data_IF_670727873163
#
_entry.id   IF_670727873163
#
_cell.length_a   1.000
_cell.length_b   1.000
_cell.length_c   1.000
_cell.angle_alpha   90.00
_cell.angle_beta   90.00
_cell.angle_gamma   90.00
#
_symmetry.space_group_name_H-M   'P 1'
#
loop_
_entity.id
_entity.type
_entity.pdbx_description
1 polymer ?
#
# COMPACT_ATOMS: atom_id res chain seq x y z
N UNK A 1 21.37 -8.37 60.97
CA UNK A 1 22.20 -7.16 60.64
C UNK A 1 22.91 -7.70 60.29
N UNK A 2 24.00 -6.43 59.29
CA UNK A 2 25.54 -6.27 58.43
C UNK A 2 25.99 -7.85 57.62
N UNK A 3 26.21 -7.76 55.99
CA UNK A 3 26.59 -6.38 55.42
C UNK A 3 26.00 -7.04 53.63
N UNK A 4 25.82 -5.87 53.06
CA UNK A 4 26.42 -4.92 52.21
C UNK A 4 27.73 -5.61 51.08
N UNK A 5 27.79 -4.66 50.50
CA UNK A 5 28.92 -4.50 48.88
C UNK A 5 28.87 -5.74 47.67
N UNK A 6 28.98 -5.64 46.02
CA UNK A 6 28.62 -4.70 45.85
C UNK A 6 28.55 -4.86 44.00
N UNK A 7 28.79 -3.52 43.47
CA UNK A 7 29.00 -3.04 41.74
C UNK A 7 29.49 -4.61 40.41
N UNK A 8 29.02 -4.10 39.56
CA UNK A 8 29.03 -3.27 38.77
C UNK A 8 30.17 -3.80 37.33
N UNK A 9 29.65 -3.48 36.21
CA UNK A 9 30.98 -3.95 35.28
C UNK A 9 30.06 -3.74 33.97
N UNK A 10 29.91 -2.85 33.21
CA UNK A 10 29.67 -2.29 31.45
C UNK A 10 31.41 -2.64 31.12
N UNK A 11 31.01 -3.60 29.91
CA UNK A 11 32.60 -3.81 29.18
C UNK A 11 32.31 -3.11 28.11
N UNK A 12 32.97 -2.04 27.84
CA UNK A 12 33.56 -1.40 26.92
C UNK A 12 34.61 -2.22 26.09
N UNK A 13 34.81 -2.40 24.99
CA UNK A 13 35.32 -3.64 24.23
C UNK A 13 36.32 -2.42 23.37
N UNK A 14 37.42 -2.16 23.85
CA UNK A 14 38.27 -0.86 23.39
C UNK A 14 38.90 -2.01 22.34
N UNK A 15 39.27 -2.28 21.10
CA UNK A 15 39.81 -2.75 19.95
C UNK A 15 41.39 -2.13 20.11
N UNK A 16 42.68 -2.57 19.94
CA UNK A 16 43.24 -2.45 19.60
C UNK A 16 43.71 -2.68 18.37
N UNK A 17 44.51 -1.46 17.73
CA UNK A 17 44.96 -1.08 16.48
C UNK A 17 46.58 -1.95 16.53
N UNK A 18 46.98 -2.80 15.60
CA UNK A 18 47.98 -3.00 15.61
C UNK A 18 48.75 -2.79 13.92
N UNK A 19 49.42 -2.17 13.54
CA UNK A 19 50.03 -1.85 12.35
C UNK A 19 51.49 -2.98 11.88
N UNK A 20 51.08 -4.05 10.97
CA UNK A 20 52.39 -4.42 10.50
C UNK A 20 52.51 -4.80 9.07
N UNK A 21 53.89 -4.83 9.14
CA UNK A 21 54.49 -4.65 7.13
C UNK A 21 54.23 -5.37 5.88
N UNK A 22 54.28 -4.53 4.87
CA UNK A 22 54.31 -4.76 3.30
C UNK A 22 54.29 -6.26 3.23
N UNK A 23 53.38 -6.66 1.66
CA UNK A 23 53.44 -7.46 0.73
C UNK A 23 52.92 -7.26 -0.66
N UNK A 24 53.15 -7.92 -1.52
CA UNK A 24 52.96 -7.84 -2.73
C UNK A 24 51.41 -8.08 -3.65
N UNK A 25 50.93 -7.75 -4.27
CA UNK A 25 49.43 -8.08 -4.82
C UNK A 25 47.91 -7.83 -4.20
N UNK A 26 46.89 -7.04 -5.42
CA UNK A 26 45.94 -7.71 -5.00
C UNK A 26 45.17 -6.63 -3.94
N UNK A 27 44.69 -5.49 -5.01
CA UNK A 27 43.58 -4.84 -4.16
C UNK A 27 42.54 -5.25 -3.51
N UNK A 28 42.27 -5.21 -2.03
CA UNK A 28 41.10 -5.56 -1.26
C UNK A 28 39.94 -5.12 -1.77
N UNK A 29 39.15 -5.49 -2.29
CA UNK A 29 37.80 -4.99 -2.51
C UNK A 29 37.05 -4.48 -1.08
N UNK A 30 37.14 -3.26 -0.81
CA UNK A 30 36.24 -2.82 0.47
C UNK A 30 34.98 -3.39 0.65
N UNK A 31 34.67 -3.90 1.27
CA UNK A 31 33.05 -4.04 1.07
C UNK A 31 32.46 -2.82 1.27
N UNK A 32 31.92 -2.44 0.30
CA UNK A 32 30.81 -1.44 0.21
C UNK A 32 29.59 -1.81 1.29
N UNK A 33 29.45 -0.96 1.75
CA UNK A 33 28.27 -0.88 2.35
C UNK A 33 27.55 -0.32 1.55
N UNK A 34 26.38 -1.47 1.55
CA UNK A 34 25.41 -0.92 0.45
C UNK A 34 24.67 0.11 1.55
N UNK A 35 24.73 1.47 0.98
CA UNK A 35 23.95 2.29 1.90
C UNK A 35 22.35 2.10 1.36
N UNK A 36 21.16 2.22 2.49
CA UNK A 36 20.45 2.35 1.78
C UNK A 36 19.54 3.15 1.24
N UNK A 37 19.69 2.80 -0.17
CA UNK A 37 19.29 3.76 -0.70
C UNK A 37 18.33 5.06 -0.42
N UNK A 38 18.27 6.17 0.17
CA UNK A 38 17.36 7.01 0.30
C UNK A 38 16.29 6.71 -0.68
N UNK A 39 15.26 6.27 0.06
CA UNK A 39 13.61 6.13 -0.77
C UNK A 39 13.05 7.88 -1.50
N UNK A 40 13.42 7.61 -2.76
CA UNK A 40 12.86 8.84 -3.64
C UNK A 40 11.51 9.49 -2.61
N UNK A 41 11.73 11.10 -3.12
CA UNK A 41 10.36 11.51 -1.90
C UNK A 41 9.23 10.90 -2.69
N UNK A 42 9.23 10.81 -3.32
CA UNK A 42 8.07 9.66 -4.57
C UNK A 42 7.48 8.27 -3.87
N UNK A 43 8.77 7.58 -3.79
CA UNK A 43 8.96 6.35 -2.66
C UNK A 43 8.13 6.10 -1.74
N UNK A 44 8.74 7.39 -0.80
CA UNK A 44 8.47 7.71 0.46
C UNK A 44 6.63 7.77 0.49
N UNK A 45 6.54 8.54 -0.12
CA UNK A 45 5.56 8.74 -0.30
C UNK A 45 3.97 7.64 -0.76
N UNK A 46 4.57 7.07 -2.17
CA UNK A 46 3.63 6.15 -2.55
C UNK A 46 3.93 4.68 -1.30
N UNK A 47 4.58 4.84 -0.63
CA UNK A 47 5.06 3.76 1.05
C UNK A 47 3.97 4.74 1.89
N UNK A 48 3.69 5.79 1.92
CA UNK A 48 2.32 6.55 2.37
C UNK A 48 1.30 6.00 2.14
N UNK A 49 1.20 6.27 1.14
CA UNK A 49 -0.19 6.19 0.53
C UNK A 49 -0.49 4.63 0.51
N UNK A 50 0.41 3.95 0.22
CA UNK A 50 0.16 2.37 0.84
C UNK A 50 -0.19 2.14 2.13
N UNK A 51 0.56 2.33 2.85
CA UNK A 51 -0.21 1.78 4.06
C UNK A 51 -1.20 3.15 4.72
N UNK A 52 -1.70 3.95 4.20
CA UNK A 52 -3.04 4.73 4.39
C UNK A 52 -4.06 3.71 4.37
N UNK A 53 -4.18 2.80 3.08
CA UNK A 53 -5.10 1.87 3.35
C UNK A 53 -5.45 0.94 4.06
N UNK A 54 -4.72 0.46 5.34
CA UNK A 54 -4.04 0.06 6.16
C UNK A 54 -5.17 -0.25 7.23
N UNK A 55 -5.12 0.98 8.17
CA UNK A 55 -6.38 0.55 9.26
C UNK A 55 -7.58 0.72 8.36
N UNK A 56 -8.13 1.94 7.37
CA UNK A 56 -9.43 1.69 7.16
C UNK A 56 -10.61 0.75 6.49
N UNK A 57 -9.29 -0.09 6.33
CA UNK A 57 -9.89 -1.57 5.06
C UNK A 57 -10.50 -2.64 6.23
N UNK A 58 -10.49 -2.47 7.83
CA UNK A 58 -10.81 -3.06 8.70
C UNK A 58 -12.14 -2.85 9.28
N UNK A 59 -12.49 -1.44 8.45
CA UNK A 59 -14.15 -1.00 8.77
C UNK A 59 -14.40 -1.12 7.55
N UNK A 60 -13.82 -1.89 6.53
CA UNK A 60 -14.65 -1.40 5.25
C UNK A 60 -14.35 -0.96 4.43
N UNK A 61 -13.73 0.62 5.00
CA UNK A 61 -13.69 2.12 4.48
C UNK A 61 -12.13 2.04 3.67
N UNK A 62 -12.02 3.45 2.83
CA UNK A 62 -11.07 3.83 2.08
C UNK A 62 -10.38 5.13 2.35
N UNK A 63 -9.10 5.24 2.64
CA UNK A 63 -8.95 6.78 3.19
C UNK A 63 -9.18 7.77 2.05
N UNK A 64 -9.00 8.95 2.67
CA UNK A 64 -9.29 10.09 1.69
C UNK A 64 -10.61 10.74 1.60
N UNK A 65 -11.05 11.29 0.49
CA UNK A 65 -12.73 11.90 0.09
C UNK A 65 -13.60 10.59 0.08
N UNK A 66 -13.41 9.32 0.34
CA UNK A 66 -14.69 8.30 0.42
C UNK A 66 -14.21 8.00 1.80
N UNK A 67 -13.39 8.28 3.04
CA UNK A 67 -13.47 8.37 4.28
C UNK A 67 -15.08 7.78 4.99
N UNK A 68 -14.98 6.73 5.71
CA UNK A 68 -16.07 6.71 6.49
C UNK A 68 -17.83 5.82 5.70
N UNK A 69 -17.37 6.01 4.64
CA UNK A 69 -18.11 5.29 3.54
C UNK A 69 -17.59 3.75 3.68
N UNK A 70 -18.45 3.03 3.97
CA UNK A 70 -18.44 1.41 4.80
C UNK A 70 -19.08 1.02 3.58
N UNK A 71 -17.95 -0.07 2.52
CA UNK A 71 -19.40 -1.17 2.14
C UNK A 71 -19.80 -2.12 3.06
N UNK A 72 -20.79 -2.56 2.19
CA UNK A 72 -21.98 -3.21 2.86
C UNK A 72 -22.85 -2.14 3.66
N UNK A 73 -22.83 -1.32 3.57
CA UNK A 73 -23.08 -0.51 5.07
C UNK A 73 -23.58 0.99 4.45
N UNK A 74 -22.95 1.72 3.61
CA UNK A 74 -22.96 3.08 2.48
C UNK A 74 -24.23 3.07 1.72
N UNK A 75 -24.89 3.77 1.72
CA UNK A 75 -25.83 3.70 0.31
C UNK A 75 -25.36 4.44 -0.49
N UNK A 76 -26.10 4.47 -2.19
CA UNK A 76 -25.41 5.36 -3.13
C UNK A 76 -26.14 6.96 -2.94
N UNK A 77 -27.11 7.38 -1.92
CA UNK A 77 -27.32 8.43 -1.76
C UNK A 77 -25.46 9.15 -0.46
N UNK A 78 -25.11 8.30 0.50
CA UNK A 78 -24.15 8.42 1.04
C UNK A 78 -23.16 8.81 0.41
N UNK A 79 -22.57 8.41 -0.82
CA UNK A 79 -21.74 8.69 -1.32
C UNK A 79 -21.83 9.85 -2.41
N UNK A 80 -22.95 10.15 -3.00
CA UNK A 80 -23.10 11.24 -3.67
C UNK A 80 -23.15 13.20 -2.47
N UNK A 81 -23.37 12.84 -1.11
CA UNK A 81 -23.45 13.53 -0.54
C UNK A 81 -21.97 14.17 0.37
N UNK A 82 -20.94 12.90 -0.20
CA UNK A 82 -19.74 12.93 0.34
C UNK A 82 -18.63 13.19 -0.89
N UNK A 83 -18.96 12.28 -1.89
CA UNK A 83 -17.78 12.90 -3.47
C UNK A 83 -18.41 13.66 -4.49
N UNK A 84 -19.75 14.36 -4.64
CA UNK A 84 -20.76 15.03 -5.30
C UNK A 84 -21.89 13.67 -6.29
N UNK A 85 -22.25 13.88 -6.97
CA UNK A 85 -22.56 13.01 -8.50
C UNK A 85 -21.68 12.65 -9.33
N UNK A 86 -21.53 11.43 -9.78
CA UNK A 86 -20.79 10.42 -10.46
C UNK A 86 -20.75 11.39 -11.73
N UNK A 87 -19.42 10.89 -12.47
CA UNK A 87 -19.28 11.97 -14.03
C UNK A 87 -19.80 10.86 -14.72
N UNK A 88 -20.24 9.20 -14.70
CA UNK A 88 -20.59 8.71 -15.81
C UNK A 88 -21.46 7.80 -14.19
N UNK A 89 -23.14 7.66 -14.25
CA UNK A 89 -23.54 6.96 -13.69
C UNK A 89 -23.70 5.37 -14.16
N UNK A 90 -23.94 4.47 -13.16
CA UNK A 90 -24.03 3.23 -13.35
C UNK A 90 -25.48 3.04 -13.80
N UNK A 91 -25.74 2.32 -14.92
CA UNK A 91 -26.63 1.97 -15.79
C UNK A 91 -27.89 0.95 -15.04
N UNK A 92 -27.23 0.17 -14.63
CA UNK A 92 -27.87 -1.20 -14.00
C UNK A 92 -27.42 -1.23 -12.31
N UNK A 93 -27.44 -2.87 -11.90
CA UNK A 93 -27.17 -3.07 -10.70
C UNK A 93 -25.86 -4.00 -10.67
N UNK A 94 -25.07 -3.97 -11.52
CA UNK A 94 -23.50 -5.12 -11.65
C UNK A 94 -22.81 -3.50 -12.31
N UNK A 95 -23.09 -2.32 -12.77
CA UNK A 95 -22.11 -0.91 -13.59
C UNK A 95 -21.49 -0.45 -12.25
N UNK A 96 -21.06 0.45 -12.31
CA UNK A 96 -20.33 1.05 -11.57
C UNK A 96 -20.62 2.56 -11.66
N UNK A 97 -20.58 3.79 -10.76
CA UNK A 97 -20.86 5.22 -10.47
C UNK A 97 -19.17 5.25 -10.64
N UNK A 98 -18.82 6.34 -11.63
CA UNK A 98 -17.26 6.55 -11.88
C UNK A 98 -17.20 8.13 -11.68
N UNK A 99 -16.08 8.20 -10.91
CA UNK A 99 -15.61 9.60 -10.50
C UNK A 99 -14.08 9.21 -10.52
N UNK A 100 -13.95 10.89 -11.75
CA UNK A 100 -12.87 10.69 -12.88
C UNK A 100 -11.84 11.35 -11.34
N UNK A 101 -10.20 10.93 -11.55
CA UNK A 101 -9.24 11.26 -11.14
C UNK A 101 -9.44 13.14 -11.57
N UNK A 102 -9.49 13.66 -10.80
CA UNK A 102 -9.37 15.38 -11.31
C UNK A 102 -8.04 16.27 -10.39
N UNK A 103 -7.43 16.54 -11.06
CA UNK A 103 -5.95 17.40 -10.17
C UNK A 103 -5.29 16.13 -8.98
N UNK A 104 -5.25 16.51 -7.90
CA UNK A 104 -4.57 15.48 -7.21
C UNK A 104 -5.67 14.98 -6.15
N UNK A 105 -7.10 15.01 -6.90
CA UNK A 105 -8.15 13.97 -6.29
C UNK A 105 -8.02 12.57 -6.95
N UNK A 106 -7.95 11.53 -5.93
CA UNK A 106 -7.82 10.39 -6.82
C UNK A 106 -9.27 9.76 -7.26
N UNK A 107 -9.02 9.22 -8.31
CA UNK A 107 -10.56 8.51 -8.76
C UNK A 107 -11.17 7.49 -8.38
N UNK A 108 -12.49 7.28 -8.27
CA UNK A 108 -12.86 6.03 -7.84
C UNK A 108 -14.16 5.33 -8.83
N UNK A 109 -14.52 4.42 -8.70
CA UNK A 109 -15.46 3.42 -9.10
C UNK A 109 -16.33 3.45 -7.86
N UNK A 110 -17.90 3.07 -7.74
CA UNK A 110 -18.22 2.55 -6.82
C UNK A 110 -19.33 1.41 -7.17
N UNK A 111 -19.80 0.19 -7.13
CA UNK A 111 -20.43 -0.66 -7.51
C UNK A 111 -21.49 -0.74 -6.44
N UNK A 112 -23.10 -0.88 -6.40
CA UNK A 112 -23.93 -1.03 -5.42
C UNK A 112 -24.91 -2.38 -5.54
N UNK A 113 -25.39 -2.83 -4.63
CA UNK A 113 -26.53 -4.10 -4.35
C UNK A 113 -27.24 -4.18 -3.55
N UNK A 114 -28.81 -3.38 -3.94
CA UNK A 114 -29.76 -3.29 -3.19
C UNK A 114 -29.76 -2.14 -1.76
N UNK A 115 -28.88 -1.00 -3.14
CA UNK A 115 -28.81 0.43 -2.40
C UNK A 115 -27.98 0.25 -1.42
N UNK A 116 -27.10 -0.19 -1.34
CA UNK A 116 -25.66 -0.49 -1.08
C UNK A 116 -24.09 -0.62 -1.38
N UNK A 117 -23.39 -0.03 -1.21
CA UNK A 117 -22.09 -0.31 -1.30
C UNK A 117 -21.38 -1.72 -1.65
N UNK A 118 -21.34 -2.37 -2.71
CA UNK A 118 -20.91 -3.50 -2.89
C UNK A 118 -19.20 -3.16 -2.61
N UNK A 119 -18.75 -2.48 -4.23
CA UNK A 119 -17.36 -2.55 -3.97
C UNK A 119 -16.84 -0.99 -4.43
N UNK A 120 -15.95 -0.66 -3.60
CA UNK A 120 -15.32 0.18 -4.36
C UNK A 120 -13.70 0.22 -4.73
N UNK A 121 -13.25 0.68 -5.67
CA UNK A 121 -12.04 0.89 -6.60
C UNK A 121 -11.44 2.19 -6.43
N UNK A 122 -10.02 1.84 -6.02
CA UNK A 122 -9.12 3.41 -6.19
C UNK A 122 -8.68 3.36 -6.92
N UNK A 123 -8.82 4.24 -8.18
CA UNK A 123 -7.89 4.59 -9.49
C UNK A 123 -5.95 5.41 -8.76
N UNK A 124 -6.30 5.75 -7.62
CA UNK A 124 -5.64 6.89 -7.63
C UNK A 124 -5.30 8.21 -8.70
N UNK A 125 -4.75 9.13 -8.50
CA UNK A 125 -4.35 10.46 -9.16
C UNK A 125 -3.81 10.05 -10.94
N UNK A 126 -4.12 11.18 -11.45
CA UNK A 126 -3.72 11.23 -12.87
C UNK A 126 -2.25 12.46 -12.60
N UNK A 127 -2.28 13.09 -11.96
CA UNK A 127 -0.76 14.16 -11.73
C UNK A 127 -0.61 13.36 -10.57
N UNK A 128 1.09 13.30 -10.61
CA UNK A 128 1.94 13.01 -9.74
C UNK A 128 1.77 11.36 -9.45
N UNK A 129 1.37 10.68 -10.18
CA UNK A 129 0.74 9.25 -9.80
C UNK A 129 1.63 8.37 -9.64
N UNK A 130 3.31 8.57 -9.40
CA UNK A 130 3.88 7.52 -9.09
C UNK A 130 4.27 8.37 -7.31
N UNK A 131 4.00 8.93 -6.61
CA UNK A 131 3.55 9.51 -5.26
C UNK A 131 2.14 8.83 -5.07
N UNK A 132 1.44 8.29 -5.59
CA UNK A 132 0.57 7.12 -5.30
C UNK A 132 0.81 5.66 -6.01
N UNK A 133 -0.17 5.58 -6.17
CA UNK A 133 -0.28 4.04 -7.02
C UNK A 133 0.42 3.62 -8.27
N UNK A 134 1.12 4.54 -9.00
CA UNK A 134 1.88 4.25 -9.82
C UNK A 134 3.31 4.02 -9.17
N UNK A 135 3.47 4.51 -7.54
CA UNK A 135 4.78 4.33 -7.29
C UNK A 135 4.94 2.68 -6.35
N UNK A 136 3.38 2.47 -6.45
CA UNK A 136 3.12 1.05 -5.65
C UNK A 136 3.40 -0.34 -6.42
N UNK A 137 4.47 -0.41 -5.63
CA UNK A 137 4.94 -1.87 -6.28
C UNK A 137 4.62 -3.14 -5.74
N UNK A 138 4.33 -4.29 -6.25
CA UNK A 138 4.14 -5.58 -6.23
C UNK A 138 4.95 -5.66 -4.36
N UNK A 139 6.63 -5.80 -5.03
CA UNK A 139 7.80 -5.55 -4.14
C UNK A 139 7.40 -4.76 -2.94
N UNK A 140 6.96 -3.58 -2.97
CA UNK A 140 6.74 -2.47 -1.71
C UNK A 140 5.39 -2.89 -0.87
N UNK A 141 4.58 -3.70 -1.84
CA UNK A 141 3.66 -4.53 -1.05
C UNK A 141 3.54 -5.31 -0.19
N UNK A 142 4.38 -6.99 -0.85
CA UNK A 142 4.59 -7.74 0.20
C UNK A 142 5.62 -7.36 1.01
N UNK A 143 6.20 -6.54 0.90
CA UNK A 143 7.82 -6.04 2.35
C UNK A 143 7.04 -5.59 3.33
N UNK A 144 6.24 -4.93 2.88
CA UNK A 144 5.59 -3.95 4.39
C UNK A 144 4.55 -4.04 4.35
N UNK A 145 3.38 -4.94 4.46
CA UNK A 145 2.24 -6.30 4.14
C UNK A 145 2.05 -7.58 4.90
N UNK A 146 3.72 -8.01 4.49
CA UNK A 146 4.08 -9.34 4.45
C UNK A 146 3.22 -10.21 3.24
N UNK A 147 2.62 -11.49 3.75
CA UNK A 147 2.69 -12.47 2.28
C UNK A 147 0.99 -12.11 2.34
N UNK A 148 0.60 -12.10 0.88
CA UNK A 148 -1.27 -11.97 1.00
C UNK A 148 -1.91 -13.50 1.20
N UNK A 149 -3.05 -13.28 1.39
CA UNK A 149 -4.04 -14.50 2.18
C UNK A 149 -4.06 -14.80 0.83
N UNK A 150 -4.46 -14.16 -0.61
CA UNK A 150 -4.13 -14.89 -1.80
C UNK A 150 -3.69 -14.44 -2.76
N UNK A 151 -3.14 -14.81 -3.97
CA UNK A 151 -2.66 -14.57 -5.14
C UNK A 151 -3.35 -15.28 -6.19
N UNK A 152 -3.81 -14.00 -7.58
CA UNK A 152 -4.24 -14.87 -8.56
C UNK A 152 -3.77 -13.92 -9.90
N UNK A 153 -4.06 -14.91 -11.22
CA UNK A 153 -4.12 -14.11 -12.13
C UNK A 153 -5.47 -14.20 -12.90
N UNK A 154 -6.09 -12.79 -13.29
CA UNK A 154 -7.00 -12.85 -14.02
C UNK A 154 -7.28 -12.27 -14.84
N UNK A 155 -8.23 -12.39 -15.95
CA UNK A 155 -8.01 -11.85 -17.12
C UNK A 155 -9.27 -10.67 -17.20
N UNK A 156 -8.63 -9.67 -17.57
CA UNK A 156 -9.51 -8.04 -17.81
C UNK A 156 -9.73 -7.84 -19.57
N UNK A 157 -10.70 -8.34 -19.98
CA UNK A 157 -10.94 -8.42 -21.70
C UNK A 157 -9.45 -9.04 -22.25
N UNK A 158 -8.32 -8.13 -23.02
CA UNK A 158 -7.07 -8.57 -23.21
C UNK A 158 -6.23 -8.61 -22.75
N UNK A 159 -6.02 -7.91 -20.82
CA UNK A 159 -5.29 -8.00 -20.29
C UNK A 159 -5.05 -8.84 -19.28
N UNK A 160 -3.91 -9.40 -18.73
CA UNK A 160 -3.83 -10.51 -17.85
C UNK A 160 -3.07 -9.47 -16.85
N UNK A 161 -4.26 -9.22 -15.65
CA UNK A 161 -3.36 -9.02 -14.47
C UNK A 161 -3.27 -9.74 -13.31
N UNK A 162 -2.52 -9.24 -12.35
CA UNK A 162 -2.05 -10.02 -11.00
C UNK A 162 -2.91 -9.57 -9.94
N UNK A 163 -3.99 -10.37 -9.06
CA UNK A 163 -4.84 -10.04 -7.98
C UNK A 163 -4.36 -10.65 -6.67
N UNK A 164 -3.43 -9.27 -6.07
CA UNK A 164 -3.13 -9.99 -4.81
C UNK A 164 -4.25 -9.42 -3.66
N UNK A 165 -4.41 -10.60 -2.87
CA UNK A 165 -5.52 -9.93 -1.62
C UNK A 165 -5.26 -10.11 0.00
N UNK A 166 -5.25 -9.05 0.34
CA UNK A 166 -5.27 -9.16 2.03
C UNK A 166 -6.57 -9.14 2.74
N UNK A 167 -7.24 -10.01 3.31
CA UNK A 167 -8.10 -10.20 3.93
C UNK A 167 -8.42 -9.06 5.48
N UNK A 168 -9.35 -8.28 5.70
CA UNK A 168 -9.18 -7.16 6.96
C UNK A 168 -10.08 -7.21 7.37
N UNK A 169 -10.10 -8.26 8.48
CA UNK A 169 -11.72 -8.58 9.13
C UNK A 169 -12.59 -9.38 8.07
N UNK A 170 -13.59 -8.42 8.39
CA UNK A 170 -15.01 -9.13 7.41
C UNK A 170 -14.38 -8.53 6.13
N UNK A 171 -13.65 -7.74 5.45
CA UNK A 171 -13.50 -7.19 4.10
C UNK A 171 -11.93 -7.83 3.29
N UNK A 172 -12.15 -7.86 2.50
CA UNK A 172 -10.75 -7.93 1.26
C UNK A 172 -10.28 -6.70 0.87
N UNK A 173 -8.84 -6.23 1.02
CA UNK A 173 -8.21 -5.61 0.18
C UNK A 173 -7.81 -6.14 -1.11
N UNK A 174 -8.20 -5.55 -2.36
CA UNK A 174 -7.63 -6.33 -3.63
C UNK A 174 -6.55 -5.90 -4.32
N UNK A 175 -5.47 -5.48 -4.63
CA UNK A 175 -4.72 -5.32 -5.18
C UNK A 175 -4.20 -5.32 -6.75
N UNK A 176 -4.65 -4.66 -7.72
CA UNK A 176 -5.12 -5.10 -9.15
C UNK A 176 -3.53 -4.63 -10.24
N UNK A 177 -2.39 -5.58 -10.04
CA UNK A 177 -1.55 -5.32 -10.87
C UNK A 177 -1.36 -5.79 -12.60
N UNK A 178 -0.76 -4.37 -13.44
CA UNK A 178 -0.81 -4.79 -14.69
C UNK A 178 0.54 -5.67 -14.74
N UNK A 179 2.04 -5.37 -14.13
CA UNK A 179 2.98 -6.40 -14.01
C UNK A 179 3.32 -6.26 -12.29
N UNK A 180 4.70 -6.92 -12.32
CA UNK A 180 5.04 -6.48 -10.96
C UNK A 180 5.25 -4.99 -10.25
N UNK A 181 5.55 -3.43 -11.26
CA UNK A 181 5.81 -2.81 -10.99
C UNK A 181 4.79 -1.69 -11.10
N UNK A 182 3.90 -2.17 -11.74
CA UNK A 182 2.40 -1.41 -12.55
C UNK A 182 1.33 -1.26 -11.25
N UNK A 183 0.71 -0.85 -10.74
CA UNK A 183 -0.43 -1.14 -9.86
C UNK A 183 -1.43 -0.69 -10.62
N UNK A 184 -2.68 -0.75 -11.33
CA UNK A 184 -3.68 -0.37 -11.81
C UNK A 184 -4.57 0.12 -11.16
N UNK A 185 -4.97 -0.15 -10.07
CA UNK A 185 -6.09 0.01 -9.00
C UNK A 185 -6.15 -0.59 -7.69
N UNK A 186 -6.78 -0.41 -6.98
CA UNK A 186 -7.52 -1.19 -5.38
C UNK A 186 -9.05 -1.08 -5.31
N UNK A 187 -9.25 -2.55 -5.16
CA UNK A 187 -10.71 -3.04 -4.82
C UNK A 187 -11.32 -3.19 -3.22
N UNK A 188 -11.94 -2.57 -2.40
CA UNK A 188 -12.63 -3.17 -1.44
C UNK A 188 -13.77 -3.67 -1.70
N UNK A 189 -13.97 -4.70 -0.99
CA UNK A 189 -15.13 -5.33 -0.81
C UNK A 189 -15.91 -5.94 0.30
N UNK A 190 -16.79 -6.64 0.78
CA UNK A 190 -17.26 -7.57 1.96
C UNK A 190 -16.55 -8.81 1.32
N UNK A 191 -15.94 -9.74 2.01
CA UNK A 191 -15.25 -11.01 2.06
C UNK A 191 -16.09 -12.33 1.67
#
# INVERSE_FOLDING_TARGET
MKHLIQLAGAAFFTAAITLNFIGAAGQPFAPQTVSAAAASSDQAQALKTLNSFYKPALKGQFPGAVADLTVGVSTRQDVQEKIGKPDSPGKDSDAFDVYNAEMGHPGYTVSYKKDRIREIRYFGTNVERQTNIGGITLQMLVHNWGKPNASKTIKNGKLIQKKIVYNRGDYALSFIFNDNAHLDHINLTVK
#
